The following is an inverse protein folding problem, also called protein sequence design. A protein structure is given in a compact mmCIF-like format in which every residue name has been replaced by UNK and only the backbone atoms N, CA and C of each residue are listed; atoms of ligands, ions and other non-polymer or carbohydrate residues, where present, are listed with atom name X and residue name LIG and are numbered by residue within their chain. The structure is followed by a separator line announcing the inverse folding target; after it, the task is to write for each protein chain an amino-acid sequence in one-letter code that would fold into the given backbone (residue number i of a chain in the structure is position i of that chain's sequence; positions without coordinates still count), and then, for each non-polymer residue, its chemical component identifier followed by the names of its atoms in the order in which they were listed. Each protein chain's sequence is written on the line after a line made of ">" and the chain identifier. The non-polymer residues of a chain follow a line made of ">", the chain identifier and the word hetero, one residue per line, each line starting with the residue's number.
data_IF_041132071245
#
_entry.id   IF_041132071245
#
_cell.length_a   1.000
_cell.length_b   1.000
_cell.length_c   1.000
_cell.angle_alpha   90.00
_cell.angle_beta   90.00
_cell.angle_gamma   90.00
#
_symmetry.space_group_name_H-M   'P 1'
#
loop_
_entity.id
_entity.type
_entity.pdbx_description
1 polymer ?
#
# COMPACT_ATOMS: atom_id res chain seq x y z
N UNK A 1 -1.31 -18.35 -2.02
CA UNK A 1 -2.43 -16.82 -2.92
C UNK A 1 -2.39 -15.79 -2.34
N UNK A 2 -1.85 -14.59 -2.80
CA UNK A 2 -2.33 -13.56 -2.24
C UNK A 2 -3.26 -12.84 -1.88
N UNK A 3 -4.20 -12.74 -0.91
CA UNK A 3 -5.10 -12.70 -0.82
C UNK A 3 -5.86 -11.20 -1.68
N UNK A 4 -5.21 -9.88 -1.46
CA UNK A 4 -5.24 -8.59 -2.11
C UNK A 4 -3.66 -8.14 -1.98
N UNK A 5 -3.46 -7.42 -2.89
CA UNK A 5 -2.57 -6.55 -3.32
C UNK A 5 -2.80 -5.22 -4.16
N UNK A 6 -2.21 -4.23 -3.50
CA UNK A 6 -2.86 -3.04 -3.41
C UNK A 6 -1.57 -2.19 -4.16
N UNK A 7 -1.89 -1.44 -5.24
CA UNK A 7 -0.85 -0.31 -5.73
C UNK A 7 -1.21 0.91 -6.29
N UNK A 8 -0.88 2.07 -5.67
CA UNK A 8 -1.33 2.91 -5.78
C UNK A 8 -0.21 3.56 -6.91
N UNK A 9 -0.45 4.10 -7.82
CA UNK A 9 0.33 4.70 -9.30
C UNK A 9 -0.13 6.38 -9.30
N UNK A 10 0.84 7.15 -9.73
CA UNK A 10 0.29 8.61 -9.77
C UNK A 10 1.06 8.87 -11.19
N UNK A 11 2.39 8.21 -11.78
CA UNK A 11 2.86 8.62 -13.41
C UNK A 11 4.23 7.11 -13.39
N UNK A 12 4.94 7.53 -14.45
CA UNK A 12 5.26 6.42 -14.44
C UNK A 12 4.73 5.17 -14.55
N UNK A 13 4.17 4.84 -15.63
CA UNK A 13 3.39 3.53 -15.70
C UNK A 13 4.07 2.36 -16.57
N UNK A 14 5.07 2.56 -16.54
CA UNK A 14 6.41 1.82 -17.36
C UNK A 14 6.84 1.26 -16.22
N UNK A 15 7.21 1.44 -15.24
CA UNK A 15 7.26 0.69 -13.63
C UNK A 15 6.36 -0.03 -13.15
N UNK A 16 4.89 0.62 -13.15
CA UNK A 16 4.22 0.07 -13.00
C UNK A 16 4.09 -1.78 -13.85
N UNK A 17 4.43 -1.35 -15.15
CA UNK A 17 4.25 -2.66 -15.92
C UNK A 17 5.61 -3.65 -15.46
N UNK A 18 6.50 -2.86 -14.59
CA UNK A 18 7.56 -3.83 -14.76
C UNK A 18 7.47 -4.66 -13.07
N UNK A 19 6.51 -3.78 -12.30
CA UNK A 19 5.89 -4.07 -11.15
C UNK A 19 5.12 -5.64 -11.20
N UNK A 20 4.26 -5.60 -12.02
CA UNK A 20 3.12 -5.96 -12.19
C UNK A 20 4.05 -7.40 -12.83
N UNK A 21 5.19 -7.48 -14.02
CA UNK A 21 5.35 -8.68 -14.79
C UNK A 21 6.41 -9.74 -13.48
N UNK A 22 6.80 -8.92 -12.44
CA UNK A 22 7.25 -9.45 -11.29
C UNK A 22 6.65 -10.62 -10.61
N UNK A 23 5.40 -10.11 -10.61
CA UNK A 23 4.10 -10.96 -10.21
C UNK A 23 4.39 -12.51 -10.43
N UNK A 24 4.73 -13.30 -9.87
CA UNK A 24 5.32 -14.82 -10.41
C UNK A 24 4.38 -15.98 -9.27
N UNK A 25 3.34 -15.43 -8.25
CA UNK A 25 3.13 -16.10 -7.53
C UNK A 25 1.31 -15.66 -7.72
N UNK A 26 0.19 -16.63 -7.38
CA UNK A 26 -1.20 -16.45 -7.53
C UNK A 26 -1.42 -15.53 -6.49
N UNK A 27 -2.56 -14.74 -6.95
CA UNK A 27 -3.13 -13.33 -6.89
C UNK A 27 -4.79 -13.55 -6.61
N UNK A 28 -5.37 -13.51 -6.09
CA UNK A 28 -6.65 -13.45 -5.88
C UNK A 28 -7.20 -12.06 -6.23
N UNK A 29 -6.81 -11.06 -6.17
CA UNK A 29 -7.34 -9.92 -6.06
C UNK A 29 -6.24 -8.80 -6.18
N UNK A 30 -5.69 -7.64 -7.35
CA UNK A 30 -5.06 -7.02 -7.44
C UNK A 30 -5.92 -5.55 -7.10
N UNK A 31 -5.65 -4.61 -6.68
CA UNK A 31 -6.09 -3.40 -6.74
C UNK A 31 -4.96 -2.33 -7.76
N UNK A 32 -5.58 -1.19 -8.40
CA UNK A 32 -5.05 -0.45 -8.78
C UNK A 32 -5.61 0.84 -8.50
N UNK A 33 -4.78 1.65 -7.76
CA UNK A 33 -5.59 3.12 -7.70
C UNK A 33 -4.25 3.98 -8.06
N UNK A 34 -5.10 4.62 -9.67
CA UNK A 34 -4.44 5.25 -10.75
C UNK A 34 -5.01 7.02 -10.26
N UNK A 35 -3.95 7.59 -9.46
CA UNK A 35 -4.08 9.14 -8.86
C UNK A 35 -3.49 9.98 -10.01
N UNK A 36 -3.03 9.44 -11.24
CA UNK A 36 -2.52 10.31 -12.12
C UNK A 36 -3.56 10.57 -13.34
N UNK A 37 -4.40 9.73 -13.68
CA UNK A 37 -5.10 9.41 -14.54
C UNK A 37 -4.78 10.25 -15.89
N UNK A 38 -3.82 9.91 -16.25
CA UNK A 38 -3.26 10.07 -17.26
C UNK A 38 -3.29 9.42 -18.92
N UNK A 39 -2.67 8.10 -18.72
CA UNK A 39 -3.62 6.91 -19.24
C UNK A 39 -4.54 5.81 -18.75
N UNK A 40 -4.95 5.81 -20.12
CA UNK A 40 -6.16 4.61 -19.80
C UNK A 40 -5.06 3.20 -19.27
N UNK A 41 -5.83 2.67 -18.58
CA UNK A 41 -4.53 1.24 -17.69
C UNK A 41 -5.74 0.06 -18.43
N UNK A 42 -6.70 0.58 -18.80
CA UNK A 42 -8.27 -0.80 -19.13
C UNK A 42 -7.25 -0.80 -21.00
N UNK A 43 -7.42 -2.17 -20.80
CA UNK A 43 -7.03 -3.33 -21.83
C UNK A 43 -5.62 -3.20 -22.17
N UNK A 44 -4.78 -2.85 -21.37
CA UNK A 44 -3.36 -2.83 -21.17
C UNK A 44 -2.88 -4.47 -21.38
N UNK A 45 -2.57 -4.69 -22.86
CA UNK A 45 -1.78 -6.43 -22.62
C UNK A 45 -1.01 -7.05 -21.25
N UNK A 46 -0.25 -6.08 -20.63
CA UNK A 46 0.42 -6.60 -19.61
C UNK A 46 -0.14 -6.84 -18.27
N UNK A 47 -1.47 -6.31 -18.59
CA UNK A 47 -2.38 -6.12 -17.13
C UNK A 47 -3.70 -7.61 -17.01
N UNK A 48 -3.80 -7.40 -18.78
CA UNK A 48 -5.39 -8.27 -18.92
C UNK A 48 -4.92 -9.19 -19.39
N UNK A 49 -3.67 -9.94 -19.57
CA UNK A 49 -3.11 -11.25 -19.83
C UNK A 49 -2.53 -11.94 -18.51
N UNK A 50 -2.52 -11.50 -18.14
CA UNK A 50 -1.55 -11.41 -16.39
C UNK A 50 -2.01 -13.02 -15.88
N UNK A 51 -0.98 -14.05 -15.78
CA UNK A 51 -2.04 -15.45 -15.70
C UNK A 51 -1.50 -15.62 -13.77
N UNK A 52 -1.01 -14.79 -13.29
CA UNK A 52 -0.73 -15.26 -11.71
C UNK A 52 -2.12 -14.19 -11.15
N UNK A 53 -3.20 -13.75 -11.56
CA UNK A 53 -4.02 -12.49 -11.36
C UNK A 53 -5.51 -12.85 -11.59
N UNK A 54 -6.20 -13.28 -10.66
CA UNK A 54 -7.70 -13.61 -11.16
C UNK A 54 -8.58 -12.57 -11.03
N UNK A 55 -8.18 -11.65 -10.07
CA UNK A 55 -9.16 -10.62 -10.31
C UNK A 55 -8.16 -9.02 -10.34
N UNK A 56 -8.69 -8.43 -11.16
CA UNK A 56 -8.23 -6.94 -11.14
C UNK A 56 -8.95 -5.87 -10.97
N UNK A 57 -9.18 -4.75 -10.28
CA UNK A 57 -9.62 -3.82 -10.28
C UNK A 57 -8.76 -2.08 -10.76
N UNK A 58 -9.46 -1.29 -11.82
CA UNK A 58 -8.53 0.10 -11.67
C UNK A 58 -9.14 1.32 -10.87
N UNK A 59 -8.80 1.70 -10.75
CA UNK A 59 -9.45 2.71 -9.64
C UNK A 59 -8.71 3.82 -10.26
N UNK A 60 -9.25 4.89 -10.98
CA UNK A 60 -8.97 6.30 -11.67
C UNK A 60 -9.64 7.11 -10.90
N UNK A 61 -8.42 8.10 -10.33
CA UNK A 61 -8.97 8.99 -9.14
C UNK A 61 -9.16 10.39 -9.85
N UNK A 62 -10.28 11.18 -9.60
CA UNK A 62 -10.45 12.48 -10.39
C UNK A 62 -9.09 13.35 -9.85
N UNK A 63 -8.45 12.92 -8.55
CA UNK A 63 -7.19 13.66 -8.53
C UNK A 63 -6.71 12.81 -7.69
N UNK A 64 -4.84 13.37 -7.33
CA UNK A 64 -4.03 12.04 -6.74
C UNK A 64 -4.58 12.63 -5.10
N UNK A 65 -4.88 11.40 -4.62
CA UNK A 65 -5.69 10.88 -3.00
C UNK A 65 -4.22 11.03 -1.92
N UNK A 66 -3.23 10.95 -2.72
CA UNK A 66 -2.17 10.48 -2.00
C UNK A 66 -2.15 8.53 -1.41
N UNK A 67 -0.92 8.12 -1.10
CA UNK A 67 -0.53 7.27 -0.59
C UNK A 67 -1.54 6.56 0.57
N UNK A 68 -1.38 7.24 1.44
CA UNK A 68 -2.67 6.44 2.90
C UNK A 68 -4.00 6.56 2.40
N UNK A 69 -4.94 7.66 1.99
CA UNK A 69 -5.37 7.41 1.00
C UNK A 69 -6.38 5.96 0.41
N UNK A 70 -5.35 5.77 -0.49
CA UNK A 70 -4.96 5.19 -1.89
C UNK A 70 -5.50 3.66 -0.81
N UNK A 71 -3.96 3.27 0.20
CA UNK A 71 -4.31 2.64 0.88
C UNK A 71 -5.58 2.25 1.74
N UNK A 72 -6.38 3.18 2.32
CA UNK A 72 -7.20 3.16 3.28
C UNK A 72 -8.45 2.89 2.25
N UNK A 73 -8.46 3.49 0.91
CA UNK A 73 -9.66 2.94 0.54
C UNK A 73 -9.72 1.84 0.09
N UNK A 74 -8.86 0.94 -0.83
CA UNK A 74 -8.78 -0.32 -0.80
C UNK A 74 -9.04 -1.31 0.55
N UNK A 75 -7.97 -1.03 1.04
CA UNK A 75 -8.51 -1.90 2.85
C UNK A 75 -10.25 -1.76 2.92
N UNK A 76 -10.75 -0.55 3.30
CA UNK A 76 -12.23 -0.05 3.03
C UNK A 76 -13.18 -1.34 1.99
N UNK A 77 -12.53 -1.35 1.02
CA UNK A 77 -13.57 -1.76 -0.20
C UNK A 77 -13.34 -3.16 -0.33
N UNK A 78 -12.43 -3.87 0.65
CA UNK A 78 -11.91 -5.47 0.76
C UNK A 78 -12.03 -5.83 2.01
N UNK A 79 -13.35 -5.79 2.89
CA UNK A 79 -13.05 -6.32 3.97
C UNK A 79 -13.58 -7.59 4.23
N UNK A 80 -13.37 -8.37 3.00
CA UNK A 80 -13.58 -10.09 3.41
C UNK A 80 -12.01 -10.34 3.33
N UNK A 81 -10.74 -9.38 3.09
CA UNK A 81 -9.72 -10.02 3.45
C UNK A 81 -8.93 -10.95 4.25
N UNK A 82 -8.93 -11.70 4.87
CA UNK A 82 -8.82 -12.48 6.06
C UNK A 82 -7.40 -12.47 6.17
N UNK A 83 -6.80 -12.10 5.56
CA UNK A 83 -4.81 -11.94 6.11
C UNK A 83 -4.90 -11.03 6.39
N UNK A 84 -5.20 -9.97 5.66
CA UNK A 84 -4.48 -8.65 5.30
C UNK A 84 -4.04 -8.48 3.86
N UNK A 85 -3.23 -6.97 3.62
CA UNK A 85 -3.77 -6.48 2.37
C UNK A 85 -1.85 -6.36 2.05
N UNK A 86 -1.53 -6.85 0.96
CA UNK A 86 -0.23 -6.50 0.37
C UNK A 86 -0.30 -5.11 -0.18
N UNK A 87 0.74 -3.96 0.32
CA UNK A 87 0.60 -2.61 -0.20
C UNK A 87 2.53 -2.75 -0.73
N UNK A 88 2.14 -2.59 -2.48
CA UNK A 88 3.08 -2.40 -2.99
C UNK A 88 3.40 -1.12 -4.07
N UNK A 89 4.37 -0.54 -3.77
CA UNK A 89 5.02 0.72 -4.46
C UNK A 89 4.95 0.05 -6.12
N UNK A 90 4.52 0.97 -7.12
CA UNK A 90 4.37 0.97 -8.38
C UNK A 90 5.37 0.54 -9.05
N UNK A 91 6.80 1.32 -8.35
CA UNK A 91 8.54 1.08 -8.70
C UNK A 91 8.91 0.43 -7.91
N UNK A 92 8.26 -0.66 -7.10
CA UNK A 92 8.93 -1.64 -6.78
C UNK A 92 8.98 -3.53 -7.44
N UNK A 93 9.79 -4.61 -7.04
CA UNK A 93 9.65 -5.56 -7.85
C UNK A 93 10.27 -6.74 -7.45
N UNK A 94 9.63 -7.97 -7.36
CA UNK A 94 10.27 -9.17 -6.77
C UNK A 94 10.99 -9.76 -8.07
N UNK A 95 12.11 -10.09 -7.20
CA UNK A 95 13.12 -11.37 -8.03
C UNK A 95 12.40 -12.54 -7.85
N UNK A 96 12.34 -13.64 -8.89
CA UNK A 96 12.28 -14.85 -9.32
C UNK A 96 11.81 -15.65 -7.69
N UNK A 97 10.57 -15.89 -7.68
CA UNK A 97 10.18 -16.81 -6.30
C UNK A 97 9.89 -15.70 -4.89
N UNK A 98 10.12 -14.36 -4.65
CA UNK A 98 10.36 -13.83 -3.90
C UNK A 98 9.01 -13.43 -3.33
N UNK A 99 8.12 -13.12 -4.21
CA UNK A 99 6.25 -13.06 -3.75
C UNK A 99 6.02 -14.12 -2.89
N UNK A 100 5.99 -15.28 -3.58
CA UNK A 100 5.57 -16.61 -2.82
C UNK A 100 6.69 -16.84 -1.04
N UNK A 101 7.63 -16.72 -0.89
CA UNK A 101 8.84 -16.20 -0.34
C UNK A 101 8.37 -15.57 0.62
N UNK A 102 7.56 -13.86 0.57
CA UNK A 102 7.17 -13.23 1.16
C UNK A 102 5.79 -13.12 2.03
N UNK A 103 5.27 -13.40 1.29
CA UNK A 103 4.05 -14.00 1.51
C UNK A 103 3.80 -15.54 2.15
N UNK A 104 4.75 -16.24 2.41
CA UNK A 104 5.22 -17.37 3.18
C UNK A 104 5.41 -16.88 5.01
N UNK A 105 5.75 -15.31 4.71
CA UNK A 105 6.00 -14.63 5.98
C UNK A 105 5.13 -14.24 6.95
N UNK A 106 4.15 -13.77 5.92
CA UNK A 106 2.54 -12.89 6.10
C UNK A 106 1.72 -13.60 7.46
N UNK A 107 1.22 -12.87 7.76
CA UNK A 107 0.15 -13.39 9.09
C UNK A 107 -0.99 -12.07 9.17
N UNK A 108 -1.93 -12.41 9.61
CA UNK A 108 -2.96 -11.74 10.10
C UNK A 108 -2.68 -10.45 11.31
N UNK A 109 -2.09 -11.19 12.10
CA UNK A 109 -1.55 -10.23 13.34
C UNK A 109 -0.44 -9.41 13.64
N UNK A 110 0.41 -9.59 12.01
CA UNK A 110 1.71 -8.99 11.86
C UNK A 110 1.95 -7.68 11.18
N UNK A 111 2.67 -7.00 11.04
CA UNK A 111 3.23 -5.94 9.65
C UNK A 111 4.41 -6.46 8.93
N UNK A 112 4.60 -7.46 7.92
CA UNK A 112 5.77 -7.63 7.50
C UNK A 112 6.10 -6.90 6.29
N UNK A 113 7.32 -6.24 6.47
CA UNK A 113 7.95 -5.35 5.48
C UNK A 113 9.02 -6.23 4.91
N UNK A 114 8.98 -5.94 3.10
CA UNK A 114 10.29 -6.13 2.05
C UNK A 114 10.75 -5.12 1.71
N UNK A 115 11.94 -5.05 1.64
CA UNK A 115 13.04 -4.19 0.21
C UNK A 115 13.32 -3.15 1.22
N UNK A 116 13.75 -2.23 0.54
CA UNK A 116 14.36 -1.27 1.39
C UNK A 116 14.03 0.58 0.53
N UNK A 117 13.77 1.27 1.21
CA UNK A 117 12.78 1.13 2.60
C UNK A 117 12.56 0.29 2.27
N UNK A 118 11.90 -0.60 3.38
CA UNK A 118 10.66 -1.75 3.81
C UNK A 118 9.29 -1.57 3.68
N UNK A 119 8.46 -0.37 3.40
CA UNK A 119 7.53 0.06 3.32
C UNK A 119 6.99 0.31 1.87
N UNK A 120 8.22 -0.10 0.77
CA UNK A 120 8.26 -0.39 -0.91
C UNK A 120 7.27 -1.60 -0.85
N UNK A 121 7.47 -2.48 -0.38
CA UNK A 121 6.44 -3.86 -0.05
C UNK A 121 6.46 -4.34 1.52
N UNK A 122 4.99 -3.77 1.62
CA UNK A 122 4.29 -4.09 3.17
C UNK A 122 3.61 -5.05 3.10
N UNK A 123 2.93 -6.15 3.93
CA UNK A 123 1.61 -6.97 4.34
C UNK A 123 1.51 -6.09 5.71
N UNK A 124 0.00 -5.61 5.76
CA UNK A 124 -0.43 -5.26 7.00
C UNK A 124 -1.28 -6.02 6.82
N UNK A 125 -1.60 -7.25 8.45
CA UNK A 125 -2.43 -7.75 8.70
C UNK A 125 -3.88 -7.34 9.10
N UNK A 126 -4.91 -8.06 8.92
CA UNK A 126 -6.18 -7.49 8.89
C UNK A 126 -6.44 -6.85 10.53
N UNK A 127 -5.97 -8.29 11.77
CA UNK A 127 -6.15 -7.42 12.92
C UNK A 127 -5.19 -6.86 13.54
N UNK A 128 -4.45 -6.18 12.96
CA UNK A 128 -3.08 -4.51 13.10
C UNK A 128 -4.24 -3.72 12.48
N UNK A 129 -4.77 -3.39 11.65
CA UNK A 129 -5.64 -2.71 11.11
C UNK A 129 -7.40 -2.77 12.44
N UNK A 130 -7.60 -3.81 12.73
CA UNK A 130 -8.60 -4.07 13.87
C UNK A 130 -8.42 -3.34 14.97
N UNK A 131 -6.68 -3.90 15.22
CA UNK A 131 -6.23 -3.06 16.53
C UNK A 131 -5.63 -1.50 16.57
N UNK A 132 -5.14 -0.98 15.52
CA UNK A 132 -4.76 0.54 15.66
C UNK A 132 -5.19 1.48 14.82
N UNK A 133 -6.11 1.09 13.73
CA UNK A 133 -7.00 2.01 12.94
C UNK A 133 -6.18 1.59 11.59
N UNK A 134 -6.82 2.77 10.63
CA UNK A 134 -6.28 3.02 9.53
C UNK A 134 -4.94 3.81 9.31
N UNK A 135 -4.56 4.15 7.80
CA UNK A 135 -3.68 5.00 7.55
C UNK A 135 -4.24 6.49 8.20
N UNK A 136 -3.53 7.48 8.82
CA UNK A 136 -3.60 8.73 8.60
C UNK A 136 -3.63 9.67 7.54
N UNK A 137 -4.39 9.88 7.04
CA UNK A 137 -4.54 10.60 5.37
C UNK A 137 -4.26 12.12 5.17
N UNK A 138 -4.26 12.86 6.59
CA UNK A 138 -3.64 13.97 6.45
C UNK A 138 -2.13 14.14 6.27
N UNK A 139 -1.15 12.73 5.66
CA UNK A 139 -0.49 12.75 5.38
C UNK A 139 -0.24 12.72 3.83
N UNK A 140 -0.49 13.72 2.90
CA UNK A 140 -0.67 13.95 1.86
C UNK A 140 0.19 14.62 1.06
N UNK A 141 0.85 14.47 -0.04
CA UNK A 141 0.63 12.72 -0.40
C UNK A 141 1.03 12.12 -0.37
N UNK A 142 2.17 12.00 0.04
CA UNK A 142 2.84 11.00 0.60
C UNK A 142 4.49 11.12 1.71
N UNK A 143 4.36 10.34 2.24
CA UNK A 143 5.63 10.21 3.68
C UNK A 143 5.08 10.59 4.89
N UNK A 144 5.63 10.10 5.80
CA UNK A 144 5.43 9.65 7.15
C UNK A 144 3.81 9.45 7.68
N UNK A 145 3.02 8.74 6.65
CA UNK A 145 1.99 8.24 6.90
C UNK A 145 2.79 6.31 7.27
N UNK A 146 3.56 5.78 6.48
CA UNK A 146 3.71 4.72 7.16
C UNK A 146 4.71 4.85 8.51
N UNK A 147 5.44 5.75 8.80
CA UNK A 147 6.39 6.07 9.89
C UNK A 147 5.29 6.09 11.30
N UNK A 148 4.11 6.80 10.83
CA UNK A 148 2.75 7.19 11.99
C UNK A 148 2.53 5.58 12.12
N UNK A 149 1.85 5.01 11.04
CA UNK A 149 1.23 3.55 11.14
C UNK A 149 2.56 2.63 11.84
N UNK A 150 3.32 2.37 11.74
CA UNK A 150 5.13 1.68 11.98
C UNK A 150 5.16 2.16 13.88
N UNK A 151 5.11 3.33 13.87
CA UNK A 151 5.35 3.87 15.34
C UNK A 151 3.80 3.63 16.44
N UNK A 152 2.34 3.58 15.80
CA UNK A 152 1.41 3.34 16.60
C UNK A 152 1.44 1.70 16.73
N UNK A 153 1.96 0.96 15.68
CA UNK A 153 1.90 -0.68 16.07
C UNK A 153 3.06 -1.04 16.59
N UNK A 154 3.85 -0.14 17.43
CA UNK A 154 5.10 -0.59 17.59
C UNK A 154 4.71 -0.39 19.48
N UNK A 155 3.50 1.13 19.31
CA UNK A 155 2.90 1.20 20.83
C UNK A 155 1.85 0.50 21.30
N UNK A 156 1.18 -0.48 20.25
CA UNK A 156 0.66 -1.16 20.51
C UNK A 156 1.02 -3.07 20.66
N UNK A 157 2.16 -2.89 20.37
CA UNK A 157 2.87 -4.08 20.77
C UNK A 157 2.55 -5.03 19.62
N UNK A 158 2.37 -4.55 18.65
CA UNK A 158 2.30 -5.36 17.38
C UNK A 158 3.30 -5.27 16.63
N UNK A 159 3.58 -6.85 16.45
CA UNK A 159 4.93 -7.63 15.91
C UNK A 159 5.07 -6.76 14.39
N UNK A 160 6.54 -6.48 14.25
CA UNK A 160 7.12 -6.41 12.61
C UNK A 160 8.08 -6.99 12.14
N UNK A 161 7.60 -7.72 11.39
CA UNK A 161 8.63 -8.92 10.57
C UNK A 161 9.15 -8.32 9.68
N UNK A 162 10.61 -8.46 9.11
CA UNK A 162 11.26 -7.81 8.70
C UNK A 162 12.26 -8.67 7.85
N UNK A 163 10.74 -9.66 6.17
CA UNK A 163 11.20 -10.49 5.29
C UNK A 163 12.72 -10.27 4.77
N UNK A 164 13.42 -11.26 4.75
CA UNK A 164 14.43 -11.78 3.63
C UNK A 164 13.81 -11.59 1.80
N UNK A 165 12.99 -11.56 1.82
CA UNK A 165 12.32 -11.79 0.49
C UNK A 165 13.09 -10.67 -0.53
N UNK A 166 13.35 -10.85 -1.61
CA UNK A 166 14.00 -10.20 -2.70
C UNK A 166 12.84 -9.25 -3.56
N UNK A 167 13.38 -7.77 -2.97
CA UNK A 167 12.65 -6.95 -3.41
C UNK A 167 13.35 -5.82 -3.49
N UNK A 168 12.85 -5.25 -4.83
CA UNK A 168 13.95 -4.29 -5.65
C UNK A 168 13.16 -2.74 -5.68
N UNK A 169 13.67 -2.20 -5.86
CA UNK A 169 12.63 -0.82 -5.59
C UNK A 169 13.11 0.87 -6.34
N UNK A 170 12.86 1.39 -6.84
CA UNK A 170 13.55 2.42 -7.66
C UNK A 170 13.09 3.90 -6.97
N UNK A 171 13.45 3.84 -5.98
CA UNK A 171 13.83 5.12 -4.90
C UNK A 171 13.13 5.91 -5.87
N UNK A 172 12.10 7.03 -5.01
CA UNK A 172 11.89 8.43 -5.86
C UNK A 172 11.80 8.50 -7.09
N UNK A 173 11.44 7.43 -7.90
CA UNK A 173 11.68 7.76 -9.29
C UNK A 173 10.71 8.24 -10.30
N UNK A 174 9.08 8.57 -9.22
CA UNK A 174 7.54 9.11 -9.62
C UNK A 174 8.13 10.94 -9.55
N UNK A 175 9.10 11.22 -8.81
CA UNK A 175 9.16 12.49 -8.33
C UNK A 175 10.29 13.04 -9.12
N UNK A 176 11.57 12.61 -9.45
CA UNK A 176 12.32 12.72 -10.11
C UNK A 176 12.29 12.74 -11.39
N UNK A 177 11.07 12.51 -11.92
CA UNK A 177 10.43 12.45 -13.52
C UNK A 177 9.67 13.90 -13.94
N UNK A 178 9.49 14.58 -12.77
CA UNK A 178 8.70 15.70 -12.84
C UNK A 178 9.56 17.31 -11.90
N UNK A 179 10.29 18.35 -12.22
CA UNK A 179 10.35 19.31 -11.57
C UNK A 179 9.26 20.09 -10.82
N UNK A 180 8.09 19.88 -11.37
CA UNK A 180 7.08 20.94 -10.31
C UNK A 180 6.83 19.71 -9.00
N UNK A 181 6.64 18.20 -9.30
CA UNK A 181 6.83 17.56 -8.44
C UNK A 181 7.48 17.65 -6.94
N UNK A 182 8.80 17.91 -7.58
CA UNK A 182 9.67 17.90 -6.95
C UNK A 182 10.02 18.99 -5.45
N UNK A 183 9.32 20.01 -6.39
CA UNK A 183 8.99 21.08 -5.60
C UNK A 183 8.06 21.42 -4.62
N UNK A 184 6.68 20.41 -5.11
CA UNK A 184 5.49 20.30 -4.57
C UNK A 184 5.91 19.05 -3.34
N UNK A 185 6.59 18.21 -3.32
CA UNK A 185 7.06 17.13 -2.62
C UNK A 185 7.81 17.67 -1.69
N UNK A 186 8.53 18.29 -2.09
CA UNK A 186 9.60 19.12 -0.50
C UNK A 186 8.91 19.96 0.16
N UNK A 187 7.64 21.14 -0.15
CA UNK A 187 6.93 21.52 0.17
C UNK A 187 5.87 20.46 1.83
N UNK A 188 5.52 19.52 0.77
CA UNK A 188 4.74 18.76 1.68
C UNK A 188 5.13 17.46 2.35
N UNK A 189 6.81 17.49 1.98
CA UNK A 189 7.77 16.32 3.11
C UNK A 189 7.47 17.40 4.51
N UNK A 190 7.99 18.49 4.33
CA UNK A 190 8.31 19.28 5.85
C UNK A 190 6.91 19.73 6.38
N UNK A 191 5.51 19.76 5.86
CA UNK A 191 4.77 19.86 6.48
C UNK A 191 3.94 18.71 6.92
N UNK A 192 4.70 17.56 6.44
CA UNK A 192 3.94 16.15 7.14
C UNK A 192 5.04 16.13 8.16
N UNK A 193 5.99 16.67 8.01
CA UNK A 193 7.20 16.31 8.88
C UNK A 193 6.74 17.11 10.43
N UNK A 194 6.66 18.07 10.17
CA UNK A 194 5.82 18.97 11.42
C UNK A 194 4.24 18.18 11.88
N UNK A 195 3.41 17.85 11.34
CA UNK A 195 2.15 17.30 11.87
C UNK A 195 2.75 15.74 12.33
N UNK A 196 3.96 15.26 11.91
CA UNK A 196 4.01 13.91 12.48
C UNK A 196 4.90 14.46 14.19
N UNK A 197 5.91 15.15 13.74
CA UNK A 197 5.99 15.53 15.67
C UNK A 197 4.74 16.11 16.29
N UNK A 198 4.10 16.93 15.77
CA UNK A 198 2.85 17.25 16.71
C UNK A 198 1.59 16.81 17.05
N UNK A 199 1.66 15.31 16.07
CA UNK A 199 0.97 14.43 16.25
C UNK A 199 1.47 13.31 17.36
N UNK A 200 2.54 13.37 17.60
CA UNK A 200 3.51 12.68 18.68
C UNK A 200 3.81 13.50 19.77
N UNK A 201 3.69 14.54 19.93
CA UNK A 201 4.22 15.88 21.16
C UNK A 201 3.41 15.28 22.25
N UNK A 202 2.14 14.44 22.57
CA UNK A 202 1.08 14.46 23.55
C UNK A 202 1.07 13.14 23.84
N UNK A 203 1.95 12.05 22.85
CA UNK A 203 1.83 10.47 23.53
C UNK A 203 1.39 10.00 22.00
N UNK A 204 0.62 8.52 21.84
CA UNK A 204 0.06 7.91 21.24
C UNK A 204 -1.31 8.76 20.25
N UNK A 205 -0.85 8.90 19.71
CA UNK A 205 -2.38 9.84 18.91
C UNK A 205 -3.57 8.16 18.31
N UNK A 206 -4.38 9.19 18.98
CA UNK A 206 -6.21 8.09 18.24
C UNK A 206 -5.99 8.21 17.14
N UNK A 207 -6.54 7.38 16.45
CA UNK A 207 -6.85 7.05 14.79
C UNK A 207 -8.17 6.51 14.30
N UNK A 208 -8.65 6.71 13.19
CA UNK A 208 -10.15 6.53 12.74
C UNK A 208 -10.24 5.20 12.86
N UNK A 209 -11.31 4.77 13.37
CA UNK A 209 -11.54 2.66 13.68
C UNK A 209 -12.41 2.98 12.56
N UNK A 210 -12.20 1.40 12.25
CA UNK A 210 -12.58 1.02 10.78
C UNK A 210 -13.43 -0.64 10.93
N UNK A 211 -14.80 -0.56 11.80
CA UNK A 211 -15.08 -1.89 11.70
C UNK A 211 -15.34 -2.59 10.43
N UNK A 212 -14.35 -3.44 10.31
CA UNK A 212 -13.71 -4.55 8.61
C UNK A 212 -15.19 -5.48 9.09
N UNK A 213 -15.15 -5.60 9.95
CA UNK A 213 -16.34 -7.08 10.63
C UNK A 213 -17.93 -6.49 10.40
N UNK A 214 -18.46 -5.06 10.59
CA UNK A 214 -19.91 -5.02 10.51
C UNK A 214 -20.30 -4.95 8.62
N UNK A 215 -19.77 -4.90 7.83
CA UNK A 215 -20.57 -5.13 6.67
C UNK A 215 -20.86 -6.76 6.32
N UNK A 216 -19.49 -7.54 6.96
CA UNK A 216 -19.79 -8.61 6.12
C UNK A 216 -20.71 -9.18 6.86
N UNK A 217 -20.97 -9.04 8.44
CA UNK A 217 -22.31 -9.21 9.53
C UNK A 217 -23.63 -9.36 9.20
N UNK A 218 -23.22 -7.64 8.01
CA UNK A 218 -24.68 -7.47 7.68
C UNK A 218 -25.08 -8.20 6.41
N UNK A 219 -24.08 -9.01 5.77
CA UNK A 219 -24.90 -9.11 4.78
C UNK A 219 -24.33 -8.27 3.31
N UNK A 220 -23.54 -7.78 3.38
CA UNK A 220 -22.61 -6.93 2.56
C UNK A 220 -21.54 -7.07 2.15
N UNK A 221 -21.32 -8.16 2.31
CA UNK A 221 -19.73 -8.77 1.51
C UNK A 221 -19.97 -9.00 0.05
N UNK A 222 -19.07 -9.39 -0.80
CA UNK A 222 -19.57 -9.54 -2.48
C UNK A 222 -20.45 -9.70 -2.75
#
# INVERSE_FOLDING_TARGET
>A
MVPVIVIPVLNRYDLLERCLASIDYPVDTLIIIDNGGQASLWGCPWLVDHRQIDDYRIWSMPSNLGVATSWNLSIKATPYSKDGWLLLNSDAWFEPGALKHFHGECSPDTITLAGRPGWSCAHVGRNVVAKIGLFCENFHPAYFEDNDFERRAQAHGVPIVHSTAKVNHDNSSTIASDPSLAEANGRSFQANQMLYEKRWANGVPTHEEWDLDRRVELGWDR
#
